data_IF_458852877708
#
_entry.id   IF_458852877708
#
_cell.length_a   1.000
_cell.length_b   1.000
_cell.length_c   1.000
_cell.angle_alpha   90.00
_cell.angle_beta   90.00
_cell.angle_gamma   90.00
#
_symmetry.space_group_name_H-M   'P 1'
#
loop_
_entity.id
_entity.type
_entity.pdbx_description
1 polymer ?
#
# COMPACT_ATOMS: atom_id res chain seq x y z
N UNK A 1 23.08 -1.84 0.77
CA UNK A 1 21.16 -2.19 0.64
C UNK A 1 20.94 -1.12 -1.31
N UNK A 2 20.10 -2.02 -1.44
CA UNK A 2 19.32 -2.00 -3.09
C UNK A 2 18.14 -1.48 -3.08
N UNK A 3 18.33 -0.10 -3.69
CA UNK A 3 17.25 1.07 -3.51
C UNK A 3 16.56 0.77 -5.06
N UNK A 4 16.77 -0.07 -5.93
CA UNK A 4 15.95 -0.71 -6.79
C UNK A 4 15.08 -1.86 -6.18
N UNK A 5 15.34 -2.54 -5.55
CA UNK A 5 14.55 -3.43 -4.45
C UNK A 5 13.55 -2.42 -3.28
N UNK A 6 13.80 -1.71 -3.04
CA UNK A 6 13.40 -1.35 -1.87
C UNK A 6 11.95 -0.41 -2.57
N UNK A 7 12.79 0.21 -4.10
CA UNK A 7 11.37 0.58 -4.86
C UNK A 7 10.56 -0.12 -5.16
N UNK A 8 10.86 -1.34 -5.79
CA UNK A 8 10.22 -2.06 -6.20
C UNK A 8 8.95 -2.45 -5.17
N UNK A 9 9.39 -2.49 -3.89
CA UNK A 9 8.77 -2.97 -2.91
C UNK A 9 7.51 -2.34 -2.20
N UNK A 10 8.42 -1.15 -2.25
CA UNK A 10 7.26 0.38 -2.33
C UNK A 10 5.99 0.63 -2.97
N UNK A 11 6.77 0.61 -4.31
CA UNK A 11 5.43 0.75 -5.89
C UNK A 11 4.69 -0.54 -5.63
N UNK A 12 4.96 -1.80 -5.44
CA UNK A 12 4.09 -3.04 -4.87
C UNK A 12 2.96 -2.78 -3.69
N UNK A 13 3.67 -2.66 -2.87
CA UNK A 13 2.61 -2.23 -1.77
C UNK A 13 1.69 -1.20 -1.93
N UNK A 14 2.39 -0.13 -2.89
CA UNK A 14 1.05 0.96 -2.71
C UNK A 14 0.53 0.60 -3.92
N UNK A 15 1.10 -0.06 -4.96
CA UNK A 15 -0.14 -0.34 -5.84
C UNK A 15 -1.59 -1.52 -5.52
N UNK A 16 -0.44 -2.28 -4.44
CA UNK A 16 -1.58 -2.95 -3.90
C UNK A 16 -2.99 -2.55 -3.14
N UNK A 17 -2.23 -1.36 -2.22
CA UNK A 17 -3.59 -0.50 -1.58
C UNK A 17 -4.08 0.07 -1.83
N UNK A 18 -3.76 0.76 -3.47
CA UNK A 18 -4.68 1.47 -4.44
C UNK A 18 -6.17 0.45 -4.62
N UNK A 19 -5.25 -0.73 -5.43
CA UNK A 19 -6.16 -1.67 -5.79
C UNK A 19 -7.49 -2.53 -4.60
N UNK A 20 -7.09 -2.35 -3.47
CA UNK A 20 -7.64 -2.51 -2.32
C UNK A 20 -8.76 -1.79 -1.87
N UNK A 21 -8.27 -0.42 -2.28
CA UNK A 21 -9.36 0.74 -2.06
C UNK A 21 -10.34 1.10 -3.09
N UNK A 22 -9.48 0.54 -4.35
CA UNK A 22 -10.82 1.22 -5.63
C UNK A 22 -11.78 -0.20 -5.29
N UNK A 23 -11.32 -1.35 -4.73
CA UNK A 23 -11.74 -2.31 -5.25
C UNK A 23 -13.46 -2.71 -4.00
N UNK A 24 -12.79 -2.41 -2.94
CA UNK A 24 -13.92 -1.92 -1.68
C UNK A 24 -14.24 -0.94 -2.05
N UNK A 25 -14.59 0.04 -2.81
CA UNK A 25 -15.22 1.02 -2.80
C UNK A 25 -16.30 0.50 -3.98
N UNK A 26 -15.93 -0.36 -5.27
CA UNK A 26 -17.12 -0.34 -5.77
C UNK A 26 -17.64 -1.47 -4.94
N UNK A 27 -17.84 -1.98 -3.99
CA UNK A 27 -18.76 -2.94 -3.58
C UNK A 27 -19.36 -2.03 -2.07
N UNK A 28 -19.07 -0.69 -1.45
CA UNK A 28 -19.31 -0.33 -0.74
C UNK A 28 -20.34 0.75 -0.72
N UNK A 29 -21.57 1.05 -0.79
CA UNK A 29 -22.69 2.24 -0.90
C UNK A 29 -22.06 3.56 -0.20
N UNK A 30 -21.21 4.42 -1.20
CA UNK A 30 -21.01 5.80 -0.18
C UNK A 30 -20.06 6.48 -1.00
N UNK A 31 -19.50 7.74 -0.54
CA UNK A 31 -18.36 8.88 -1.05
C UNK A 31 -17.12 8.04 -0.97
N UNK A 32 -16.01 7.68 -1.78
CA UNK A 32 -14.62 7.82 -1.51
C UNK A 32 -14.34 9.01 -0.61
N UNK A 33 -13.60 8.12 0.70
CA UNK A 33 -12.62 8.98 0.76
C UNK A 33 -11.61 8.93 0.60
N UNK A 34 -11.12 10.40 -0.36
CA UNK A 34 -9.61 10.10 -0.69
C UNK A 34 -8.39 10.42 0.30
N UNK A 35 -8.88 11.01 1.81
CA UNK A 35 -7.84 11.69 2.41
C UNK A 35 -7.28 10.12 3.52
N UNK A 36 -8.38 9.28 3.34
CA UNK A 36 -8.06 8.18 4.47
C UNK A 36 -7.56 7.35 3.43
N UNK A 37 -7.93 6.92 1.90
CA UNK A 37 -7.15 6.55 1.23
C UNK A 37 -5.82 6.10 0.92
N UNK A 38 -5.56 8.11 0.89
CA UNK A 38 -4.34 8.29 0.47
C UNK A 38 -3.50 8.17 1.34
N UNK A 39 -3.82 8.15 3.02
CA UNK A 39 -2.94 7.47 4.12
C UNK A 39 -2.83 5.97 3.75
N UNK A 40 -3.87 5.42 3.32
CA UNK A 40 -3.86 3.48 3.35
C UNK A 40 -2.83 3.50 2.07
N UNK A 41 -2.46 4.54 1.09
CA UNK A 41 -1.32 3.74 0.15
C UNK A 41 0.12 4.27 0.75
N UNK A 42 0.15 5.14 1.27
CA UNK A 42 1.68 5.77 1.90
C UNK A 42 1.88 4.48 2.85
N UNK A 43 0.84 4.05 3.78
CA UNK A 43 1.40 3.05 4.44
C UNK A 43 1.11 1.56 3.92
N UNK A 44 0.53 1.26 2.70
CA UNK A 44 1.21 0.27 1.37
C UNK A 44 2.25 0.76 1.16
N UNK A 45 3.00 1.72 0.83
CA UNK A 45 4.03 1.66 0.30
C UNK A 45 5.05 1.86 1.48
N UNK A 46 4.81 1.65 2.59
CA UNK A 46 5.69 1.86 3.59
C UNK A 46 5.84 0.14 4.06
N UNK A 47 4.89 -0.40 4.08
CA UNK A 47 4.77 -1.88 4.39
C UNK A 47 5.37 -2.81 3.25
N UNK A 48 5.18 -2.34 1.48
CA UNK A 48 6.05 -2.63 0.59
C UNK A 48 7.70 -2.61 0.91
N UNK A 49 8.41 -1.40 1.36
CA UNK A 49 9.65 -1.45 1.90
C UNK A 49 9.90 -1.72 2.88
N UNK A 50 9.30 -1.93 4.06
CA UNK A 50 9.35 -3.44 4.98
C UNK A 50 9.66 -4.88 4.45
N UNK A 51 8.84 -5.13 3.64
CA UNK A 51 8.92 -6.30 3.43
C UNK A 51 9.90 -6.55 2.09
N UNK A 52 10.39 -5.60 1.26
CA UNK A 52 11.64 -5.51 0.74
C UNK A 52 12.67 -5.25 1.55
N UNK A 53 12.86 -4.76 2.77
CA UNK A 53 13.67 -4.50 3.64
C UNK A 53 13.74 -6.33 4.43
N UNK A 54 12.93 -7.79 4.15
CA UNK A 54 12.37 -8.53 5.00
C UNK A 54 11.99 -8.33 6.26
N UNK A 55 11.64 -7.57 6.81
CA UNK A 55 10.54 -7.25 7.81
C UNK A 55 10.15 -7.41 7.84
N UNK A 56 8.99 -8.86 7.99
CA UNK A 56 8.04 -9.10 8.45
C UNK A 56 7.20 -8.65 9.44
N UNK A 57 6.21 -7.95 9.33
CA UNK A 57 5.39 -7.33 10.33
C UNK A 57 5.15 -8.54 11.70
N UNK A 58 5.87 -8.47 12.81
CA UNK A 58 5.68 -9.59 13.78
C UNK A 58 3.97 -9.68 14.15
N UNK A 59 3.77 -10.74 13.61
CA UNK A 59 2.42 -11.68 13.56
C UNK A 59 1.54 -11.12 15.01
#
# INVERSE_FOLDING_TARGET
MNMNKIGAGALGGLVSAIVVDLHAWTRTPGAFDWSLAGRRWVAGAMAGVLAALGLEPLT
#
